data_IF_018892549534
#
_entry.id   IF_018892549534
#
_cell.length_a   1.000
_cell.length_b   1.000
_cell.length_c   1.000
_cell.angle_alpha   90.00
_cell.angle_beta   90.00
_cell.angle_gamma   90.00
#
_symmetry.space_group_name_H-M   'P 1'
#
loop_
_entity.id
_entity.type
_entity.pdbx_description
1 polymer ?
#
# COMPACT_ATOMS: atom_id res chain seq x y z
N UNK A 1 41.01 -61.12 -5.86
CA UNK A 1 39.82 -61.04 -6.39
C UNK A 1 39.56 -59.27 -5.68
N UNK A 2 39.66 -58.30 -6.20
CA UNK A 2 39.27 -56.78 -5.87
C UNK A 2 38.20 -56.31 -6.65
N UNK A 3 37.15 -56.73 -6.02
CA UNK A 3 35.86 -55.90 -5.86
C UNK A 3 35.84 -54.17 -6.09
N UNK A 4 35.48 -53.19 -7.49
CA UNK A 4 35.68 -52.15 -7.40
C UNK A 4 33.72 -51.69 -7.08
N UNK A 5 33.57 -50.97 -5.88
CA UNK A 5 32.71 -50.42 -5.76
C UNK A 5 32.36 -49.11 -6.59
N UNK A 6 31.04 -49.36 -7.34
CA UNK A 6 30.96 -47.86 -8.16
C UNK A 6 30.05 -46.78 -7.68
N UNK A 7 30.56 -46.14 -6.95
CA UNK A 7 29.25 -45.24 -6.14
C UNK A 7 28.63 -43.98 -7.47
N UNK A 8 27.38 -44.26 -7.41
CA UNK A 8 26.27 -43.43 -7.73
C UNK A 8 26.16 -42.33 -7.38
N UNK A 9 26.69 -41.21 -8.38
CA UNK A 9 26.17 -39.74 -7.91
C UNK A 9 24.83 -39.46 -8.64
N UNK A 10 24.27 -39.47 -7.22
CA UNK A 10 22.74 -38.57 -7.45
C UNK A 10 22.80 -37.52 -7.31
N UNK A 11 22.36 -36.73 -9.06
CA UNK A 11 22.29 -35.12 -8.85
C UNK A 11 20.78 -34.95 -8.96
N UNK A 12 20.74 -34.47 -7.54
CA UNK A 12 19.50 -33.72 -7.58
C UNK A 12 19.25 -32.08 -8.37
N UNK A 13 18.34 -32.40 -9.62
CA UNK A 13 18.23 -30.74 -9.99
C UNK A 13 17.22 -30.61 -9.26
N UNK A 14 17.24 -29.47 -8.65
CA UNK A 14 16.43 -28.21 -8.20
C UNK A 14 15.78 -27.64 -9.43
N UNK A 15 14.38 -28.04 -9.97
CA UNK A 15 13.74 -27.63 -10.94
C UNK A 15 13.22 -26.25 -9.71
N UNK A 16 13.86 -25.16 -9.68
CA UNK A 16 12.92 -23.79 -9.40
C UNK A 16 12.05 -23.57 -10.50
N UNK A 17 11.02 -23.99 -9.72
CA UNK A 17 9.76 -23.38 -10.96
C UNK A 17 9.64 -21.91 -10.56
N UNK A 18 10.07 -20.80 -11.20
CA UNK A 18 10.01 -20.01 -11.22
C UNK A 18 8.48 -19.32 -11.90
N UNK A 19 7.74 -18.86 -11.11
CA UNK A 19 6.50 -18.39 -11.24
C UNK A 19 6.58 -17.55 -12.56
N UNK A 20 5.18 -16.68 -12.92
CA UNK A 20 5.50 -15.90 -14.22
C UNK A 20 5.96 -14.74 -13.52
N UNK A 21 7.29 -14.31 -13.84
CA UNK A 21 7.55 -12.85 -13.79
C UNK A 21 6.23 -11.86 -13.88
N UNK A 22 5.63 -11.23 -13.42
CA UNK A 22 4.81 -10.06 -13.63
C UNK A 22 5.66 -9.46 -14.75
N UNK A 23 5.41 -8.78 -15.52
CA UNK A 23 5.62 -8.21 -16.81
C UNK A 23 5.48 -6.67 -15.99
N UNK A 24 6.37 -6.10 -15.30
CA UNK A 24 5.91 -4.38 -14.61
C UNK A 24 5.98 -3.79 -15.92
N UNK A 25 5.10 -3.03 -15.80
CA UNK A 25 4.86 -1.84 -16.87
C UNK A 25 5.35 -0.75 -16.57
N UNK A 26 6.19 0.01 -17.60
CA UNK A 26 7.18 1.09 -17.19
C UNK A 26 6.05 2.14 -16.36
N UNK A 27 6.62 2.77 -15.08
CA UNK A 27 5.74 3.82 -14.44
C UNK A 27 5.44 5.00 -15.16
N UNK A 28 6.24 5.72 -16.63
CA UNK A 28 5.81 6.41 -17.45
C UNK A 28 4.45 6.27 -18.69
N UNK A 29 4.05 4.64 -19.02
CA UNK A 29 3.31 4.02 -19.07
C UNK A 29 1.86 4.11 -18.36
N UNK A 30 2.35 3.65 -17.44
CA UNK A 30 1.13 3.59 -16.08
C UNK A 30 0.11 5.44 -15.76
N UNK A 31 1.19 5.99 -15.71
CA UNK A 31 0.72 7.43 -15.32
C UNK A 31 1.05 8.49 -16.39
N UNK A 32 0.69 8.48 -17.89
CA UNK A 32 1.23 8.68 -18.57
C UNK A 32 -0.24 9.45 -19.89
N UNK A 33 -1.39 9.00 -19.29
CA UNK A 33 -2.76 8.85 -19.75
C UNK A 33 -2.90 10.37 -19.06
N UNK A 34 -4.42 10.96 -19.34
CA UNK A 34 -4.94 11.81 -18.25
C UNK A 34 -4.89 11.11 -16.93
N UNK A 35 -4.37 11.55 -16.17
CA UNK A 35 -4.45 10.50 -15.22
C UNK A 35 -5.89 10.49 -13.98
N UNK A 36 -6.54 9.73 -14.00
CA UNK A 36 -8.62 9.84 -13.67
C UNK A 36 -8.53 9.78 -12.44
N UNK A 37 -7.19 9.02 -11.63
CA UNK A 37 -7.19 8.92 -10.04
C UNK A 37 -6.57 9.83 -9.62
N UNK A 38 -6.94 10.47 -8.37
CA UNK A 38 -6.24 11.29 -7.66
C UNK A 38 -5.79 10.97 -6.24
N UNK A 39 -4.88 11.86 -5.69
CA UNK A 39 -4.05 11.08 -4.36
C UNK A 39 -5.18 12.01 -3.48
N UNK A 40 -5.43 11.39 -2.85
CA UNK A 40 -6.65 11.42 -1.95
C UNK A 40 -6.55 11.82 -0.47
N UNK A 41 -6.63 12.62 0.66
CA UNK A 41 -6.49 12.58 2.26
C UNK A 41 -7.77 13.07 2.88
N UNK A 42 -7.53 12.71 4.12
CA UNK A 42 -8.46 12.85 4.86
C UNK A 42 -8.84 14.66 5.16
N UNK A 43 -10.23 14.34 4.98
CA UNK A 43 -10.03 16.24 4.99
C UNK A 43 -9.84 16.99 6.34
N UNK A 44 -9.25 17.92 6.26
CA UNK A 44 -8.74 18.82 7.58
C UNK A 44 -7.51 18.24 8.31
N UNK A 45 -6.62 17.48 7.66
CA UNK A 45 -5.62 16.62 8.00
C UNK A 45 -4.47 17.79 7.31
N UNK A 46 -3.77 18.03 8.50
CA UNK A 46 -2.63 19.09 8.63
C UNK A 46 -1.33 18.47 7.65
N UNK A 47 -1.05 17.07 7.70
CA UNK A 47 -0.42 16.27 6.39
C UNK A 47 0.73 15.67 7.13
N UNK A 48 1.55 16.22 8.81
CA UNK A 48 2.42 15.64 9.08
C UNK A 48 2.07 15.37 10.74
N UNK A 49 1.07 14.83 11.14
CA UNK A 49 0.70 14.68 12.23
C UNK A 49 0.66 13.02 12.30
N UNK A 50 0.74 12.82 13.49
CA UNK A 50 0.10 10.88 13.39
C UNK A 50 -0.73 10.78 13.21
N UNK A 51 -1.26 9.50 12.20
CA UNK A 51 -2.60 9.17 12.17
C UNK A 51 -2.86 7.87 12.00
N UNK A 52 -3.97 7.07 11.79
CA UNK A 52 -4.34 5.72 11.08
C UNK A 52 -5.56 6.51 10.53
N UNK A 53 -6.01 6.07 9.55
CA UNK A 53 -6.85 6.31 8.60
C UNK A 53 -7.41 5.21 7.67
N UNK A 54 -8.88 5.01 7.70
CA UNK A 54 -9.55 4.02 7.25
C UNK A 54 -10.25 4.35 6.23
N UNK A 55 -9.57 4.28 4.57
CA UNK A 55 -10.15 5.30 3.29
C UNK A 55 -11.25 3.54 2.71
N UNK A 56 -12.01 4.25 2.41
CA UNK A 56 -13.00 2.61 1.74
C UNK A 56 -14.18 3.29 0.71
N UNK A 57 -14.43 2.17 -0.67
CA UNK A 57 -15.03 2.46 -1.76
C UNK A 57 -15.82 1.20 -1.62
N UNK A 58 -17.46 1.18 -1.76
CA UNK A 58 -18.19 0.30 -2.29
C UNK A 58 -18.31 0.63 -3.97
N UNK A 59 -18.43 -0.54 -4.77
CA UNK A 59 -18.58 -0.01 -6.25
C UNK A 59 -19.37 -1.89 -6.59
N UNK A 60 -19.68 -1.87 -7.81
CA UNK A 60 -20.18 -2.80 -8.15
C UNK A 60 -19.80 -3.26 -9.89
N UNK A 61 -19.82 -4.67 -10.17
CA UNK A 61 -19.55 -5.22 -11.15
C UNK A 61 -20.57 -6.34 -11.69
N UNK A 62 -20.88 -6.24 -12.66
CA UNK A 62 -21.65 -6.29 -13.49
C UNK A 62 -21.29 -7.92 -13.87
N UNK A 63 -19.95 -8.69 -13.81
CA UNK A 63 -19.61 -9.59 -13.69
C UNK A 63 -18.03 -9.66 -12.94
N UNK A 64 -17.93 -11.08 -12.82
CA UNK A 64 -16.63 -11.34 -12.12
C UNK A 64 -15.55 -11.28 -13.28
N UNK A 65 -14.70 -10.35 -13.19
CA UNK A 65 -13.57 -10.11 -14.27
C UNK A 65 -12.46 -10.98 -13.85
N UNK A 66 -11.81 -11.27 -14.96
CA UNK A 66 -10.40 -12.68 -15.19
C UNK A 66 -9.39 -11.72 -14.87
N UNK A 67 -8.83 -10.58 -14.86
CA UNK A 67 -8.08 -9.61 -14.59
C UNK A 67 -8.39 -8.39 -14.51
N UNK A 68 -7.81 -7.76 -13.07
CA UNK A 68 -8.26 -6.39 -12.45
C UNK A 68 -7.18 -5.76 -12.00
N UNK A 69 -6.64 -5.10 -12.40
CA UNK A 69 -4.64 -4.90 -12.27
C UNK A 69 -5.52 -3.18 -11.42
N UNK A 70 -4.33 -2.84 -10.31
CA UNK A 70 -4.43 -1.69 -10.03
C UNK A 70 -3.33 -1.25 -9.32
N UNK A 71 -2.90 -0.04 -8.96
CA UNK A 71 -1.59 0.51 -8.79
C UNK A 71 -1.44 1.47 -7.62
N UNK A 72 -1.18 0.47 -6.43
CA UNK A 72 -1.67 1.53 -4.98
C UNK A 72 -0.13 1.61 -4.40
N UNK A 73 -0.34 3.28 -3.84
CA UNK A 73 0.07 4.04 -3.47
C UNK A 73 -0.16 4.34 -1.64
N UNK A 74 0.61 5.28 -0.94
CA UNK A 74 0.38 5.90 0.27
C UNK A 74 1.72 5.89 0.73
N UNK A 75 1.15 7.44 1.58
CA UNK A 75 2.31 8.16 2.45
C UNK A 75 1.83 7.99 3.70
N UNK A 76 2.41 7.18 5.00
CA UNK A 76 3.63 6.67 4.82
C UNK A 76 3.36 5.20 4.31
N UNK A 77 2.21 4.48 4.82
CA UNK A 77 2.69 3.14 4.61
C UNK A 77 0.58 2.85 4.28
N UNK A 78 0.50 1.87 3.24
CA UNK A 78 -1.06 1.14 3.27
C UNK A 78 -1.25 -0.27 3.65
N UNK A 79 -2.13 -0.69 3.93
CA UNK A 79 -2.81 -2.37 4.00
C UNK A 79 -4.28 -1.81 3.30
N UNK A 80 -3.84 -2.90 2.18
CA UNK A 80 -5.34 -2.92 1.25
C UNK A 80 -6.08 -4.27 1.39
N UNK A 81 -7.40 -3.93 1.40
CA UNK A 81 -8.68 -5.28 1.66
C UNK A 81 -9.42 -5.19 0.46
N UNK A 82 -9.72 -6.25 0.34
CA UNK A 82 -10.96 -6.63 -0.77
C UNK A 82 -11.78 -7.23 -0.12
N UNK A 83 -13.33 -6.94 0.35
CA UNK A 83 -13.92 -8.22 0.76
C UNK A 83 -13.73 -8.48 2.31
N UNK A 84 -13.17 -7.75 2.74
CA UNK A 84 -13.19 -8.29 4.29
C UNK A 84 -11.36 -9.05 4.13
N UNK A 85 -10.72 -9.20 3.15
CA UNK A 85 -9.50 -9.98 3.08
C UNK A 85 -7.97 -9.39 2.62
N UNK A 86 -7.18 -9.35 3.38
CA UNK A 86 -5.95 -8.66 3.03
C UNK A 86 -5.86 -9.32 1.81
N UNK A 87 -4.84 -8.03 0.74
CA UNK A 87 -4.68 -8.46 -0.85
C UNK A 87 -3.15 -7.92 -0.64
N UNK A 88 -2.48 -6.82 -0.06
CA UNK A 88 -1.51 -6.09 -0.29
C UNK A 88 -0.94 -5.19 0.72
N UNK A 89 0.44 -4.52 1.14
CA UNK A 89 0.82 -3.99 1.88
C UNK A 89 1.88 -3.22 1.25
N UNK A 90 2.13 -1.72 1.41
CA UNK A 90 3.13 -0.73 0.63
C UNK A 90 3.27 0.31 1.37
N UNK A 91 3.99 1.32 0.81
CA UNK A 91 4.64 1.16 -0.81
C UNK A 91 6.39 0.98 0.21
N UNK A 92 6.79 0.14 -0.84
CA UNK A 92 8.41 -0.10 -1.00
C UNK A 92 8.91 1.55 -0.40
N UNK A 93 9.57 1.37 1.00
CA UNK A 93 10.08 2.66 1.68
C UNK A 93 11.04 2.96 0.49
N UNK A 94 10.80 4.41 0.29
CA UNK A 94 11.96 5.31 -0.60
C UNK A 94 12.25 7.20 -0.34
N UNK A 95 12.37 7.87 -0.92
CA UNK A 95 12.78 9.24 -1.57
C UNK A 95 11.27 9.82 -1.87
N UNK A 96 11.22 11.31 -2.00
CA UNK A 96 9.62 11.58 -3.00
C UNK A 96 10.03 11.59 -4.28
N UNK A 97 11.54 11.66 -4.46
CA UNK A 97 11.53 11.47 -6.41
C UNK A 97 11.64 9.79 -6.84
N UNK A 98 11.24 8.64 -6.13
CA UNK A 98 11.48 7.63 -6.55
C UNK A 98 10.16 6.97 -6.02
N UNK A 99 9.53 7.58 -5.15
CA UNK A 99 7.78 6.94 -4.44
C UNK A 99 7.51 5.57 -5.44
N UNK A 100 7.62 4.67 -4.06
CA UNK A 100 7.71 3.77 -5.13
C UNK A 100 5.75 3.56 -5.02
N UNK A 101 5.22 2.62 -5.96
CA UNK A 101 3.62 2.03 -5.89
C UNK A 101 3.65 0.66 -6.50
N UNK A 102 2.96 -0.29 -5.86
CA UNK A 102 2.62 -1.75 -6.17
C UNK A 102 1.39 -2.06 -7.06
N UNK A 103 1.61 -2.50 -8.00
CA UNK A 103 1.25 -3.13 -8.94
C UNK A 103 0.31 -4.56 -8.60
N UNK A 104 -0.99 -4.65 -8.72
CA UNK A 104 -1.84 -5.61 -7.64
C UNK A 104 -2.84 -6.03 -8.63
N UNK A 105 -3.16 -7.60 -9.16
CA UNK A 105 -4.34 -7.81 -10.06
C UNK A 105 -5.04 -8.66 -8.45
N UNK A 106 -6.38 -7.84 -8.74
CA UNK A 106 -7.45 -8.23 -7.40
C UNK A 106 -8.24 -8.76 -8.37
N UNK A 107 -8.64 -9.18 -9.37
CA UNK A 107 -9.70 -9.88 -10.30
C UNK A 107 -10.42 -11.18 -9.39
N UNK A 108 -8.79 -12.29 -8.47
CA UNK A 108 -9.34 -13.65 -7.89
C UNK A 108 -9.74 -13.23 -6.51
N UNK A 109 -10.14 -11.74 -6.24
CA UNK A 109 -10.76 -11.40 -4.88
C UNK A 109 -12.26 -10.50 -5.38
N UNK A 110 -12.48 -10.39 -6.67
CA UNK A 110 -13.58 -9.66 -6.95
C UNK A 110 -14.97 -10.79 -7.32
N UNK A 111 -16.18 -10.44 -7.12
CA UNK A 111 -17.12 -10.84 -7.36
C UNK A 111 -18.38 -10.38 -8.04
N UNK A 112 -19.34 -10.62 -9.28
CA UNK A 112 -20.39 -10.01 -9.71
C UNK A 112 -21.11 -9.18 -8.76
N UNK A 113 -21.50 -8.24 -9.00
CA UNK A 113 -22.57 -7.29 -7.89
C UNK A 113 -21.33 -6.61 -7.03
N UNK A 114 -22.03 -6.16 -5.59
CA UNK A 114 -21.25 -5.07 -4.74
C UNK A 114 -20.13 -5.41 -4.11
N UNK A 115 -19.08 -5.12 -4.15
CA UNK A 115 -17.38 -5.78 -3.60
C UNK A 115 -17.48 -3.87 -2.88
N UNK A 116 -16.37 -3.87 -2.02
CA UNK A 116 -15.72 -3.02 -1.06
C UNK A 116 -14.12 -2.93 -1.34
N UNK A 117 -13.37 -2.22 -1.28
CA UNK A 117 -12.10 -2.04 -1.54
C UNK A 117 -11.96 -0.79 -0.58
N UNK A 118 -11.19 -1.67 0.23
CA UNK A 118 -10.73 -0.68 1.73
C UNK A 118 -9.01 -0.73 1.87
N UNK A 119 -8.79 0.76 2.46
CA UNK A 119 -6.85 0.53 2.63
C UNK A 119 -7.36 1.18 4.14
N UNK A 120 -6.49 0.88 5.10
CA UNK A 120 -5.73 1.13 6.33
C UNK A 120 -4.57 2.04 5.75
N UNK A 121 -4.71 3.28 6.51
CA UNK A 121 -3.36 4.53 5.62
C UNK A 121 -2.40 4.80 6.97
N UNK A 122 -1.45 4.77 7.51
CA UNK A 122 -0.86 5.58 8.40
C UNK A 122 0.17 6.71 7.81
N UNK A 123 0.11 7.58 9.02
CA UNK A 123 1.49 8.04 9.16
C UNK A 123 1.87 8.77 10.55
N UNK A 124 3.17 8.68 10.75
CA UNK A 124 3.95 8.76 11.96
C UNK A 124 4.21 9.96 12.07
N UNK A 125 4.06 10.81 11.28
CA UNK A 125 3.94 12.25 11.49
C UNK A 125 5.49 12.59 12.15
N UNK A 126 5.51 13.24 13.14
CA UNK A 126 7.03 13.75 13.79
C UNK A 126 8.05 12.50 14.34
N UNK A 127 6.62 11.59 14.98
CA UNK A 127 7.46 10.50 15.21
C UNK A 127 7.76 9.51 14.52
N UNK A 128 8.23 9.54 12.97
CA UNK A 128 8.60 8.65 11.98
C UNK A 128 10.18 8.64 11.78
N UNK A 129 10.75 7.29 11.65
CA UNK A 129 12.08 7.30 11.46
C UNK A 129 12.75 7.59 10.73
N UNK A 130 14.08 8.25 10.57
CA UNK A 130 14.79 9.30 9.89
C UNK A 130 14.76 8.48 8.28
N UNK A 131 14.47 7.59 7.90
CA UNK A 131 14.81 6.64 6.75
C UNK A 131 13.42 6.60 6.50
N UNK A 132 12.26 7.39 6.66
CA UNK A 132 11.22 7.44 6.43
C UNK A 132 10.79 9.00 5.93
N UNK A 133 11.00 9.07 4.53
CA UNK A 133 10.33 10.49 3.76
C UNK A 133 8.75 9.97 3.97
N UNK A 134 8.22 11.44 3.87
CA UNK A 134 7.31 11.68 4.00
C UNK A 134 6.71 13.34 3.39
N UNK A 135 5.83 13.35 2.62
CA UNK A 135 5.25 14.55 2.10
C UNK A 135 3.64 15.14 2.78
N UNK A 136 2.95 14.66 3.52
CA UNK A 136 1.96 14.38 4.09
C UNK A 136 0.91 13.38 3.69
N UNK A 137 0.18 12.87 4.70
CA UNK A 137 -0.50 11.73 4.59
C UNK A 137 -1.63 12.08 3.39
N UNK A 138 -1.65 10.69 2.81
CA UNK A 138 -1.88 10.24 1.36
C UNK A 138 -2.62 9.09 0.85
N UNK A 139 -3.27 8.57 0.08
CA UNK A 139 -4.08 7.51 -0.73
C UNK A 139 -3.81 7.61 -2.02
N UNK A 140 -3.34 6.35 -2.72
CA UNK A 140 -3.49 6.51 -4.01
C UNK A 140 -3.72 5.20 -4.73
N UNK A 141 -5.06 4.72 -5.35
CA UNK A 141 -5.03 3.80 -5.92
C UNK A 141 -5.40 4.07 -7.79
N UNK A 142 -4.54 3.34 -8.87
CA UNK A 142 -4.82 4.27 -9.82
C UNK A 142 -5.06 2.42 -10.91
N UNK A 143 -6.28 2.80 -11.47
CA UNK A 143 -6.54 1.70 -12.39
C UNK A 143 -5.51 1.60 -13.19
N UNK A 144 -5.18 0.66 -13.94
CA UNK A 144 -4.35 0.01 -15.46
C UNK A 144 -4.85 0.33 -16.67
N UNK A 145 -6.37 0.08 -16.26
CA UNK A 145 -7.18 0.42 -17.50
C UNK A 145 -8.47 1.26 -17.61
N UNK A 146 -9.09 1.82 -18.32
CA UNK A 146 -10.73 2.16 -18.33
C UNK A 146 -11.77 1.41 -17.65
N UNK A 147 -11.43 0.03 -17.48
CA UNK A 147 -12.13 -0.94 -17.39
C UNK A 147 -12.12 -0.65 -15.43
N UNK A 148 -11.20 -0.74 -15.20
CA UNK A 148 -10.77 -0.94 -13.67
C UNK A 148 -10.75 0.81 -12.95
N UNK A 149 -11.33 1.64 -13.40
CA UNK A 149 -11.14 3.34 -13.43
C UNK A 149 -12.56 3.52 -12.37
N UNK A 150 -13.64 2.87 -12.10
CA UNK A 150 -14.86 2.44 -11.04
C UNK A 150 -14.06 2.69 -9.72
N UNK A 151 -12.69 1.56 -9.53
CA UNK A 151 -12.07 2.06 -8.40
C UNK A 151 -10.48 2.91 -7.82
N UNK A 152 -10.98 3.84 -9.38
CA UNK A 152 -9.85 5.30 -8.98
C UNK A 152 -9.72 5.92 -7.89
N UNK A 153 -9.16 5.95 -6.66
CA UNK A 153 -8.98 6.84 -5.62
C UNK A 153 -9.46 8.78 -6.21
N UNK A 154 -10.64 8.85 -5.28
CA UNK A 154 -11.02 10.46 -5.71
C UNK A 154 -12.34 10.55 -5.00
N UNK A 155 -13.34 11.21 -5.07
CA UNK A 155 -14.27 11.80 -4.18
C UNK A 155 -14.98 11.46 -3.78
N UNK A 156 -14.88 9.90 -4.45
CA UNK A 156 -16.20 8.72 -3.99
C UNK A 156 -15.68 7.87 -3.08
N UNK A 157 -14.02 8.43 -2.47
CA UNK A 157 -13.90 6.87 -1.42
C UNK A 157 -14.18 7.52 -0.19
N UNK A 158 -14.74 7.41 1.02
CA UNK A 158 -14.92 8.06 2.05
C UNK A 158 -13.48 7.35 2.97
N UNK A 159 -13.18 8.44 4.21
CA UNK A 159 -12.42 8.44 5.10
C UNK A 159 -12.41 8.70 6.23
N UNK A 160 -12.33 7.62 7.77
CA UNK A 160 -12.41 7.97 8.95
C UNK A 160 -10.99 7.92 9.71
N UNK A 161 -11.18 9.07 9.96
CA UNK A 161 -9.83 8.76 11.40
C UNK A 161 -9.80 7.90 12.47
N UNK A 162 -8.73 6.77 12.74
CA UNK A 162 -9.18 6.15 14.07
C UNK A 162 -8.17 7.27 14.65
N UNK A 163 -8.90 7.53 15.71
CA UNK A 163 -9.10 8.14 17.16
C UNK A 163 -8.45 7.13 18.44
N UNK A 164 -8.54 6.01 18.14
CA UNK A 164 -8.02 4.95 19.15
C UNK A 164 -6.38 4.76 18.47
N UNK A 165 -6.08 5.17 17.82
CA UNK A 165 -4.60 4.98 17.79
C UNK A 165 -3.85 6.47 18.37
N UNK A 166 -2.43 5.99 18.95
CA UNK A 166 -2.09 7.17 19.74
C UNK A 166 -0.29 6.55 19.41
N UNK A 167 0.70 7.26 19.16
CA UNK A 167 2.35 6.47 19.29
C UNK A 167 2.20 6.81 20.60
N UNK A 168 3.23 5.87 20.53
CA UNK A 168 4.06 5.39 22.12
C UNK A 168 5.42 6.35 21.60
N UNK A 169 5.82 7.50 21.52
CA UNK A 169 7.17 7.69 21.33
C UNK A 169 8.56 6.83 22.33
N UNK A 170 9.60 6.61 21.84
CA UNK A 170 10.74 6.31 21.92
C UNK A 170 11.72 7.20 22.51
N UNK A 171 11.45 6.92 24.02
CA UNK A 171 12.80 7.78 25.32
C UNK A 171 13.35 7.56 24.52
N UNK A 172 14.76 8.01 24.22
CA UNK A 172 16.20 8.07 24.09
C UNK A 172 17.32 7.73 24.44
N UNK A 173 16.72 8.09 26.07
CA UNK A 173 17.16 7.44 27.64
C UNK A 173 16.95 5.72 27.62
N UNK A 174 15.78 5.33 26.88
CA UNK A 174 15.73 3.79 27.28
C UNK A 174 16.13 2.65 26.33
N UNK A 175 16.75 3.41 25.26
CA UNK A 175 17.12 2.55 24.32
C UNK A 175 18.82 2.19 23.85
N UNK A 176 19.52 3.54 24.54
CA UNK A 176 20.88 2.97 24.90
C UNK A 176 21.70 3.14 23.12
N UNK A 177 21.42 4.27 22.75
CA UNK A 177 21.76 4.39 21.23
C UNK A 177 20.77 4.95 20.12
N UNK A 178 21.44 4.88 18.51
CA UNK A 178 20.33 5.34 17.67
C UNK A 178 19.29 4.16 17.85
N UNK A 179 18.12 4.60 17.57
CA UNK A 179 16.94 4.20 17.27
C UNK A 179 16.37 4.49 15.72
N UNK A 180 16.24 3.02 14.93
CA UNK A 180 15.81 3.90 13.80
C UNK A 180 14.23 3.04 13.37
N UNK A 181 13.54 2.62 14.19
CA UNK A 181 12.35 1.92 14.27
C UNK A 181 11.19 3.16 13.98
N UNK A 182 9.76 3.04 13.58
CA UNK A 182 8.92 3.83 14.00
C UNK A 182 8.33 3.69 15.80
N UNK A 183 7.53 4.47 16.08
CA UNK A 183 7.18 4.44 17.29
C UNK A 183 6.57 3.40 17.81
N UNK A 184 6.27 3.06 18.99
CA UNK A 184 4.89 1.74 19.37
C UNK A 184 3.70 2.57 18.92
N UNK A 185 2.92 1.65 19.23
CA UNK A 185 1.20 2.19 18.88
C UNK A 185 0.49 2.03 19.93
N UNK A 186 -0.40 2.60 20.78
CA UNK A 186 -1.16 2.10 21.36
C UNK A 186 -2.78 2.44 20.72
N UNK A 187 -3.76 1.01 20.81
CA UNK A 187 -5.11 0.61 20.33
C UNK A 187 -5.79 0.79 21.70
N UNK A 188 -6.93 1.89 21.55
CA UNK A 188 -8.07 1.26 21.97
C UNK A 188 -8.99 0.42 21.43
N UNK A 189 -9.00 -0.77 21.57
CA UNK A 189 -9.78 -1.36 20.46
C UNK A 189 -11.51 -1.24 20.38
N UNK A 190 -11.64 -0.44 21.49
CA UNK A 190 -13.21 -0.15 21.94
C UNK A 190 -13.63 1.13 21.00
N UNK A 191 -12.06 2.12 20.32
CA UNK A 191 -12.95 3.04 19.57
C UNK A 191 -12.22 2.59 17.83
N UNK A 192 -11.58 1.15 17.41
CA UNK A 192 -11.77 0.28 16.42
C UNK A 192 -12.91 0.38 15.41
N UNK A 193 -12.81 0.63 13.93
CA UNK A 193 -13.94 0.74 13.69
C UNK A 193 -14.38 -1.03 13.13
N UNK A 194 -14.69 -1.97 14.26
CA UNK A 194 -14.31 -3.37 13.61
C UNK A 194 -15.49 -3.68 12.49
N UNK A 195 -14.94 -5.19 11.58
CA UNK A 195 -15.81 -5.51 10.33
C UNK A 195 -15.88 -3.94 9.28
N UNK A 196 -15.08 -2.98 9.30
CA UNK A 196 -14.71 -1.86 8.28
C UNK A 196 -14.62 -2.12 7.10
N UNK A 197 -14.18 -3.25 6.98
CA UNK A 197 -13.40 -4.13 5.43
C UNK A 197 -14.61 -4.55 4.87
N UNK A 198 -15.69 -4.69 5.01
CA UNK A 198 -16.77 -5.84 4.84
C UNK A 198 -17.77 -5.34 4.48
N UNK A 199 -18.64 -5.65 3.38
CA UNK A 199 -19.79 -4.71 3.14
C UNK A 199 -21.18 -4.44 3.94
N UNK A 200 -21.31 -5.15 4.49
CA UNK A 200 -22.67 -4.65 5.57
C UNK A 200 -22.31 -3.64 6.75
N UNK A 201 -20.70 -3.13 6.54
CA UNK A 201 -20.36 -2.13 7.22
C UNK A 201 -21.23 -0.77 7.36
N UNK A 202 -21.64 -0.35 8.19
CA UNK A 202 -22.66 0.97 8.11
C UNK A 202 -21.24 2.43 8.06
N UNK A 203 -21.16 2.88 7.03
CA UNK A 203 -20.16 4.50 7.12
C UNK A 203 -20.71 5.32 8.01
N UNK A 204 -21.28 5.37 9.18
CA UNK A 204 -21.37 6.64 10.65
C UNK A 204 -20.39 7.07 10.44
N UNK A 205 -20.12 7.96 10.20
CA UNK A 205 -19.52 9.38 10.63
C UNK A 205 -18.13 9.17 9.53
N UNK A 206 -18.73 8.69 8.71
CA UNK A 206 -17.48 8.67 7.40
C UNK A 206 -17.61 9.76 6.70
N UNK A 207 -16.15 10.74 6.45
CA UNK A 207 -16.44 11.47 5.31
C UNK A 207 -15.55 11.14 3.55
N UNK A 208 -16.44 12.33 2.80
CA UNK A 208 -15.79 12.13 1.70
C UNK A 208 -14.41 12.68 1.51
N UNK A 209 -13.47 11.85 0.72
CA UNK A 209 -11.95 12.03 0.93
C UNK A 209 -11.68 13.57 0.24
N UNK A 210 -10.58 14.32 0.69
CA UNK A 210 -10.75 15.45 -0.23
C UNK A 210 -9.47 14.84 -1.06
N UNK A 211 -9.84 15.14 -2.29
CA UNK A 211 -9.24 15.32 -3.58
C UNK A 211 -7.77 16.17 -3.90
N UNK A 212 -6.60 15.86 -3.82
CA UNK A 212 -5.64 16.61 -4.58
C UNK A 212 -5.07 16.37 -5.97
N UNK A 213 -3.73 16.31 -6.25
CA UNK A 213 -3.22 16.36 -7.77
C UNK A 213 -3.11 14.63 -7.60
N UNK A 214 -3.46 14.83 -9.66
CA UNK A 214 -3.34 13.69 -10.04
C UNK A 214 -1.73 13.18 -9.92
N UNK A 215 -1.41 11.39 -9.82
CA UNK A 215 -0.25 11.10 -9.75
C UNK A 215 0.48 11.29 -10.75
N UNK A 216 2.16 11.05 -10.71
CA UNK A 216 3.17 11.98 -11.74
C UNK A 216 4.32 10.58 -11.93
N UNK A 217 4.48 10.15 -13.03
CA UNK A 217 5.79 9.05 -13.17
C UNK A 217 7.12 10.18 -12.79
N UNK A 218 8.10 9.44 -12.42
CA UNK A 218 9.16 9.64 -12.01
C UNK A 218 10.56 10.27 -13.32
N UNK A 219 10.58 11.17 -13.74
CA UNK A 219 11.24 11.53 -14.81
C UNK A 219 13.02 10.80 -14.53
N UNK A 220 13.12 10.59 -15.66
CA UNK A 220 14.56 9.64 -15.82
C UNK A 220 15.94 10.33 -15.44
N UNK A 221 15.68 11.86 -15.45
CA UNK A 221 16.69 13.21 -14.83
C UNK A 221 16.11 13.37 -13.71
N UNK A 222 17.02 13.54 -12.75
CA UNK A 222 17.00 14.20 -11.79
C UNK A 222 17.26 15.77 -12.26
N UNK A 223 16.28 16.65 -12.21
CA UNK A 223 16.48 18.12 -12.22
C UNK A 223 17.27 18.03 -10.50
N UNK A 224 18.45 18.49 -10.52
CA UNK A 224 19.19 18.98 -8.94
C UNK A 224 18.13 19.90 -7.83
N UNK A 225 17.20 18.93 -7.49
CA UNK A 225 16.40 19.40 -6.99
C UNK A 225 16.44 18.43 -5.22
N UNK A 226 16.37 19.27 -4.28
CA UNK A 226 16.83 18.74 -3.15
C UNK A 226 15.81 17.16 -2.78
N UNK A 227 16.14 16.23 -2.69
CA UNK A 227 15.65 14.72 -2.55
C UNK A 227 15.00 15.06 -1.45
N UNK A 228 15.19 15.69 -0.34
CA UNK A 228 14.21 15.96 0.76
C UNK A 228 13.36 17.44 0.22
N UNK A 229 12.89 17.66 -0.91
CA UNK A 229 12.54 18.88 -1.46
C UNK A 229 11.06 18.75 -1.69
N UNK A 230 10.52 19.97 -1.59
CA UNK A 230 9.26 20.65 -1.84
C UNK A 230 8.75 20.81 -3.15
N UNK A 231 9.88 20.05 -4.04
CA UNK A 231 8.88 20.53 -5.28
C UNK A 231 8.78 19.53 -6.58
N UNK A 232 7.34 19.27 -6.26
CA UNK A 232 6.53 18.60 -7.53
C UNK A 232 5.67 17.12 -6.86
N UNK A 233 5.68 17.17 -5.64
CA UNK A 233 4.69 16.02 -4.89
C UNK A 233 5.83 15.01 -5.16
N UNK A 234 4.94 13.42 -5.26
CA UNK A 234 5.44 12.68 -4.78
C UNK A 234 6.28 11.68 -6.44
N UNK A 235 7.22 11.75 -7.30
CA UNK A 235 7.60 11.10 -8.07
C UNK A 235 7.25 9.86 -8.11
N UNK A 236 6.43 9.05 -8.89
CA UNK A 236 6.14 7.51 -9.00
C UNK A 236 7.45 6.33 -9.42
N UNK A 237 7.32 5.59 -9.36
CA UNK A 237 7.98 4.54 -9.53
C UNK A 237 7.81 2.95 -9.23
N UNK A 238 7.81 2.16 -10.14
CA UNK A 238 7.01 0.71 -9.84
C UNK A 238 8.22 0.21 -8.32
N UNK A 239 7.14 -0.62 -7.28
CA UNK A 239 8.15 -1.04 -6.56
C UNK A 239 9.26 -2.32 -7.60
N UNK A 240 10.78 -2.44 -6.92
CA UNK A 240 12.00 -2.83 -7.50
C UNK A 240 12.29 -3.89 -6.39
N UNK A 241 11.42 -4.32 -5.07
CA UNK A 241 11.53 -5.90 -4.88
C UNK A 241 10.49 -6.55 -4.79
N UNK A 242 10.55 -7.64 -4.85
CA UNK A 242 9.59 -8.96 -4.74
C UNK A 242 8.65 -8.21 -3.36
N UNK A 243 7.53 -8.25 -3.44
CA UNK A 243 6.32 -8.53 -1.95
C UNK A 243 6.78 -9.27 -1.02
N UNK A 244 6.60 -8.70 0.11
CA UNK A 244 6.94 -9.72 1.30
C UNK A 244 5.63 -10.98 1.62
N UNK A 245 6.25 -11.93 1.49
CA UNK A 245 5.72 -13.46 2.23
C UNK A 245 4.84 -13.42 3.29
N UNK A 246 3.76 -12.84 3.67
CA UNK A 246 2.71 -13.04 4.85
C UNK A 246 2.08 -14.72 4.82
N UNK A 247 2.38 -15.18 5.78
CA UNK A 247 1.83 -16.69 5.92
C UNK A 247 0.92 -16.56 7.59
N UNK A 248 -0.20 -16.82 7.43
CA UNK A 248 -1.11 -17.33 8.61
C UNK A 248 -0.86 -18.32 9.19
N UNK A 249 0.16 -18.02 10.80
CA UNK A 249 0.51 -18.67 11.36
C UNK A 249 -0.60 -19.48 12.63
N UNK A 250 -1.20 -20.32 13.40
CA UNK A 250 -1.74 -21.15 13.88
C UNK A 250 -1.40 -21.39 15.22
N UNK A 251 -1.28 -20.91 16.20
CA UNK A 251 -0.57 -21.95 17.30
C UNK A 251 -1.38 -22.83 17.67
N UNK A 252 -0.97 -24.23 17.97
CA UNK A 252 -1.67 -25.42 18.47
C UNK A 252 -2.20 -25.10 19.71
N UNK A 253 -3.25 -25.29 20.21
CA UNK A 253 -4.20 -25.45 21.45
C UNK A 253 -4.06 -26.63 22.14
#
# INVERSE_FOLDING_TARGET
MKAKGIAAVIVCAIVCAGGPAAVQVPAARVFAGAPTALWIFPPGATGHEFGVFHFRRVFELDVKPSSFVVHVSADNRYRLFINGEPISSGPQRSDLMHWRYETVDLASHLRAGRNVLAALVWNWGAEKPVAQFSRQTAFLLQANSPREAVVNSGPEWKVLRNDGYAPIPVVGNGVGGYYASPPGEALDARRYPWGWTGLDFTEHGWLAAAAGQGPRASRTQPRASNPFGEAGGWQLVARSIPPMEESPIRFAT
#
